data_IF_197959731163
#
_entry.id   IF_197959731163
#
_cell.length_a   1.000
_cell.length_b   1.000
_cell.length_c   1.000
_cell.angle_alpha   90.00
_cell.angle_beta   90.00
_cell.angle_gamma   90.00
#
_symmetry.space_group_name_H-M   'P 1'
#
loop_
_entity.id
_entity.type
_entity.pdbx_description
1 polymer ?
#
# COMPACT_ATOMS: atom_id res chain seq x y z
N UNK A 1 14.25 -3.64 -10.53
CA UNK A 1 14.23 -1.78 -10.93
C UNK A 1 12.78 -1.35 -10.39
N UNK A 2 12.42 -0.46 -9.99
CA UNK A 2 11.04 -0.02 -9.41
C UNK A 2 10.19 0.62 -10.63
N UNK A 3 9.18 -0.10 -10.91
CA UNK A 3 8.12 0.21 -12.45
C UNK A 3 7.92 1.49 -11.69
N UNK A 4 6.89 1.42 -10.65
CA UNK A 4 6.16 2.67 -10.20
C UNK A 4 6.57 4.24 -10.53
N UNK A 5 8.18 4.11 -10.17
CA UNK A 5 8.71 5.36 -10.16
C UNK A 5 8.85 6.21 -11.32
N UNK A 6 8.61 5.65 -12.51
CA UNK A 6 8.17 6.04 -14.17
C UNK A 6 6.74 6.98 -14.08
N UNK A 7 5.80 6.55 -13.22
CA UNK A 7 4.52 7.47 -12.96
C UNK A 7 4.10 8.07 -12.12
N UNK A 8 4.78 7.99 -11.08
CA UNK A 8 4.93 9.08 -10.03
C UNK A 8 5.76 10.34 -10.28
N UNK A 9 5.29 10.97 -11.09
CA UNK A 9 6.20 11.81 -11.48
C UNK A 9 5.85 13.37 -10.24
N UNK A 10 6.83 14.19 -9.70
CA UNK A 10 6.07 15.05 -8.98
C UNK A 10 5.08 16.15 -9.07
N UNK A 11 5.04 16.38 -10.33
CA UNK A 11 3.80 17.19 -10.97
C UNK A 11 2.28 16.65 -10.49
N UNK A 12 2.07 15.27 -10.63
CA UNK A 12 1.34 14.39 -10.47
C UNK A 12 1.15 14.26 -8.79
N UNK A 13 1.87 14.30 -7.94
CA UNK A 13 2.15 13.37 -6.86
C UNK A 13 2.41 14.96 -5.69
N UNK A 14 2.98 15.64 -6.16
CA UNK A 14 3.17 16.87 -4.88
C UNK A 14 1.98 17.34 -4.23
N UNK A 15 -0.07 17.83 -5.20
CA UNK A 15 -0.65 17.80 -4.25
C UNK A 15 -1.08 16.94 -3.23
N UNK A 16 -0.51 15.82 -3.23
CA UNK A 16 -1.03 14.67 -2.34
C UNK A 16 -0.02 14.64 -1.23
N UNK A 17 -0.51 14.67 0.38
CA UNK A 17 -0.07 13.89 1.24
C UNK A 17 0.50 12.79 1.44
N UNK A 18 -0.21 11.76 1.25
CA UNK A 18 -0.01 10.46 0.88
C UNK A 18 -0.87 9.86 -0.31
N UNK A 19 0.07 9.22 -0.95
CA UNK A 19 0.38 8.32 -1.98
C UNK A 19 -0.25 6.73 -1.97
N UNK A 20 -1.48 6.04 -2.37
CA UNK A 20 -1.55 4.60 -1.52
C UNK A 20 -0.45 3.90 -3.58
N UNK A 21 -0.30 2.69 -3.44
CA UNK A 21 0.26 2.18 -4.79
C UNK A 21 -0.02 0.74 -4.31
N UNK A 22 -0.58 -0.29 -5.27
CA UNK A 22 -0.88 -1.27 -5.02
C UNK A 22 -0.54 -1.97 -7.04
N UNK A 23 -0.43 -3.33 -7.06
CA UNK A 23 0.19 -3.68 -7.93
C UNK A 23 -1.27 -3.91 -8.93
N UNK A 24 -1.53 -4.55 -10.11
CA UNK A 24 -2.97 -4.51 -10.88
C UNK A 24 -3.62 -5.57 -10.35
N UNK A 25 -3.34 -6.34 -10.21
CA UNK A 25 -3.59 -7.83 -9.69
C UNK A 25 -4.36 -7.78 -8.39
N UNK A 26 -3.86 -6.59 -7.28
CA UNK A 26 -4.71 -6.78 -6.28
C UNK A 26 -6.24 -5.90 -5.91
N UNK A 27 -7.00 -7.05 -5.57
CA UNK A 27 -8.63 -6.57 -5.45
C UNK A 27 -8.59 -5.41 -4.08
N UNK A 28 -8.85 -4.12 -4.26
CA UNK A 28 -9.08 -3.11 -3.52
C UNK A 28 -10.20 -2.75 -2.78
N UNK A 29 -10.98 -3.24 -2.92
CA UNK A 29 -12.49 -3.86 -2.58
C UNK A 29 -12.71 -3.25 -1.11
N UNK A 30 -12.28 -3.96 -0.63
CA UNK A 30 -12.20 -4.14 0.91
C UNK A 30 -10.48 -3.09 1.53
N UNK A 31 -10.46 -2.25 0.79
CA UNK A 31 -9.28 -1.46 1.24
C UNK A 31 -10.14 -0.23 2.11
N UNK A 32 -9.65 -0.27 2.95
CA UNK A 32 -10.19 1.32 3.95
C UNK A 32 -8.52 2.18 4.15
N UNK A 33 -8.41 3.52 3.64
CA UNK A 33 -7.34 4.21 3.94
C UNK A 33 -7.12 4.72 5.30
N UNK A 34 -8.30 5.29 5.95
CA UNK A 34 -8.18 5.39 6.86
C UNK A 34 -7.16 5.07 8.32
N UNK A 35 -7.58 3.76 8.25
CA UNK A 35 -6.61 3.08 9.63
C UNK A 35 -5.28 3.01 9.45
N UNK A 36 -4.79 3.41 7.61
CA UNK A 36 -3.36 3.12 7.58
C UNK A 36 -2.99 4.89 7.53
N UNK A 37 -3.88 5.69 7.48
CA UNK A 37 -3.29 6.86 7.66
C UNK A 37 -3.02 7.36 9.27
N UNK A 38 -3.75 7.09 9.92
CA UNK A 38 -4.17 7.02 11.25
C UNK A 38 -3.01 6.55 11.58
N UNK A 39 -2.02 5.36 11.33
CA UNK A 39 -1.02 4.74 11.48
C UNK A 39 0.39 5.76 11.24
N UNK A 40 0.39 5.97 9.77
CA UNK A 40 1.02 6.72 9.11
C UNK A 40 1.34 8.14 10.16
N UNK A 41 0.31 8.65 10.18
CA UNK A 41 0.33 9.91 11.08
C UNK A 41 1.04 9.89 12.24
N UNK A 42 0.54 8.84 13.51
CA UNK A 42 0.71 8.67 14.38
C UNK A 42 2.31 8.04 14.75
N UNK A 43 3.06 7.84 13.78
CA UNK A 43 4.14 7.17 13.69
C UNK A 43 5.30 8.13 13.18
N UNK A 44 4.79 8.87 12.12
CA UNK A 44 5.31 9.48 11.26
C UNK A 44 6.03 8.84 10.54
N UNK A 45 5.45 7.86 9.42
CA UNK A 45 6.17 7.33 8.64
C UNK A 45 5.95 7.46 7.24
N UNK A 46 7.05 7.69 6.43
CA UNK A 46 7.04 7.68 5.32
C UNK A 46 7.02 6.89 4.16
N UNK A 47 7.12 5.40 4.94
CA UNK A 47 6.47 4.22 3.47
C UNK A 47 6.04 3.22 5.12
N UNK A 48 4.48 2.61 4.20
CA UNK A 48 3.94 1.90 5.06
C UNK A 48 3.54 0.84 4.18
N UNK A 49 3.92 -1.12 4.99
CA UNK A 49 3.42 -1.41 3.98
C UNK A 49 1.97 -2.24 4.42
N UNK A 50 1.10 -1.72 3.93
CA UNK A 50 -0.40 -2.55 4.71
C UNK A 50 0.00 -4.12 4.56
N UNK A 51 -0.53 -4.68 5.76
CA UNK A 51 -0.41 -6.76 5.76
C UNK A 51 -1.79 -6.80 4.80
N UNK A 52 -1.15 -7.86 3.97
CA UNK A 52 -2.16 -8.56 2.91
C UNK A 52 -2.89 -10.02 4.37
N UNK A 53 -3.97 -9.90 3.93
CA UNK A 53 -5.09 -10.21 4.25
C UNK A 53 -4.56 -12.52 3.38
N UNK A 54 -3.60 -13.13 4.28
CA UNK A 54 -3.50 -14.34 3.24
C UNK A 54 -4.51 -15.44 3.43
N UNK A 55 -5.64 -15.49 4.14
CA UNK A 55 -6.59 -16.66 3.99
C UNK A 55 -7.57 -16.41 2.62
N UNK A 56 -7.36 -15.17 1.83
CA UNK A 56 -8.17 -15.23 0.75
C UNK A 56 -7.48 -14.51 -0.76
N UNK A 57 -7.27 -15.42 -1.21
CA UNK A 57 -6.72 -15.47 -2.79
C UNK A 57 -5.44 -16.38 -2.91
N UNK A 58 -5.02 -16.54 -4.21
CA UNK A 58 -4.07 -17.10 -4.54
C UNK A 58 -2.78 -17.06 -3.67
N UNK A 59 -1.67 -18.16 -3.25
CA UNK A 59 -0.77 -18.12 -2.37
C UNK A 59 0.63 -16.99 -2.95
N UNK A 60 0.74 -16.33 -1.72
CA UNK A 60 1.73 -14.78 -2.28
C UNK A 60 3.14 -15.93 -3.10
N UNK A 61 3.33 -15.07 -4.38
CA UNK A 61 4.55 -15.45 -4.97
C UNK A 61 5.95 -15.22 -4.46
N UNK A 62 6.04 -14.00 -3.45
CA UNK A 62 7.01 -13.26 -2.27
C UNK A 62 6.66 -13.43 -0.89
N UNK A 63 7.63 -12.91 0.30
CA UNK A 63 7.40 -12.84 1.12
C UNK A 63 6.35 -11.33 1.73
N UNK A 64 5.81 -11.64 2.08
CA UNK A 64 4.51 -10.58 2.52
C UNK A 64 4.18 -10.40 4.22
N UNK A 65 4.18 -9.33 4.18
CA UNK A 65 3.71 -9.67 6.11
C UNK A 65 2.12 -9.43 6.02
N UNK A 66 1.95 -10.64 6.14
CA UNK A 66 0.80 -11.61 6.72
C UNK A 66 0.18 -10.72 7.90
N UNK A 67 -1.68 -10.23 7.47
CA UNK A 67 -2.09 -10.01 8.69
C UNK A 67 -2.45 -11.00 9.83
N UNK A 68 -2.13 -11.34 11.35
CA UNK A 68 -2.63 -12.08 11.86
C UNK A 68 -3.80 -11.36 12.38
N UNK A 69 -5.16 -12.52 12.53
CA UNK A 69 -6.61 -12.41 12.78
C UNK A 69 -6.35 -12.33 14.64
#
# INVERSE_FOLDING_TARGET
RWFAKRFLHPSIVAPYDYVFVWDEDLGVDNFAAEPCLDIVRRHGLEISQPGLDVTKGPAPTYYITARKN
#
